data_IF_603611416701
#
_entry.id   IF_603611416701
#
_cell.length_a   1.000
_cell.length_b   1.000
_cell.length_c   1.000
_cell.angle_alpha   90.00
_cell.angle_beta   90.00
_cell.angle_gamma   90.00
#
_symmetry.space_group_name_H-M   'P 1'
#
loop_
_entity.id
_entity.type
_entity.pdbx_description
1 polymer ?
#
# COMPACT_ATOMS: atom_id res chain seq x y z
N UNK A 1 -12.93 7.15 -13.01
CA UNK A 1 -11.56 8.06 -12.26
C UNK A 1 -10.42 7.40 -12.79
N UNK A 2 -9.73 7.76 -13.18
CA UNK A 2 -8.37 7.12 -13.46
C UNK A 2 -8.00 5.84 -12.50
N UNK A 3 -7.59 4.58 -13.57
CA UNK A 3 -6.50 3.72 -12.99
C UNK A 3 -5.67 3.93 -11.92
N UNK A 4 -4.66 5.46 -12.20
CA UNK A 4 -3.66 5.85 -11.80
C UNK A 4 -4.62 6.62 -10.26
N UNK A 5 -4.86 7.48 -10.22
CA UNK A 5 -6.08 7.64 -9.15
C UNK A 5 -6.67 7.11 -8.31
N UNK A 6 -6.79 6.06 -8.58
CA UNK A 6 -7.57 4.61 -8.00
C UNK A 6 -6.23 4.11 -7.18
N UNK A 7 -5.21 3.56 -7.91
CA UNK A 7 -3.88 3.70 -7.43
C UNK A 7 -3.41 4.21 -6.18
N UNK A 8 -3.24 5.24 -6.74
CA UNK A 8 -2.91 6.40 -5.54
C UNK A 8 -3.67 6.09 -4.43
N UNK A 9 -4.97 6.27 -4.36
CA UNK A 9 -5.95 6.23 -3.28
C UNK A 9 -5.85 5.58 -1.99
N UNK A 10 -5.72 4.18 -2.55
CA UNK A 10 -5.71 2.65 -2.38
C UNK A 10 -4.22 2.65 -1.62
N UNK A 11 -3.25 3.19 -1.96
CA UNK A 11 -2.08 3.62 -1.52
C UNK A 11 -2.32 4.21 -0.35
N UNK A 12 -2.59 5.57 -0.26
CA UNK A 12 -2.99 6.20 0.56
C UNK A 12 -3.38 5.42 1.45
N UNK A 13 -4.41 4.50 1.50
CA UNK A 13 -5.32 4.00 2.17
C UNK A 13 -4.56 3.14 3.18
N UNK A 14 -3.85 1.92 2.02
CA UNK A 14 -2.66 1.15 3.02
C UNK A 14 -1.82 1.68 3.72
N UNK A 15 -1.30 2.81 3.36
CA UNK A 15 -0.25 3.64 4.28
C UNK A 15 -1.12 4.40 5.39
N UNK A 16 -2.30 4.58 5.86
CA UNK A 16 -3.51 5.41 6.63
C UNK A 16 -3.26 6.94 6.70
N UNK A 17 -2.56 7.17 5.44
CA UNK A 17 -2.84 8.31 4.82
C UNK A 17 -4.44 8.79 4.23
N UNK A 18 -4.98 10.16 3.76
CA UNK A 18 -5.81 10.71 3.43
C UNK A 18 -5.81 10.16 2.18
N UNK A 19 -6.79 9.28 1.56
CA UNK A 19 -7.01 8.89 0.38
C UNK A 19 -7.22 9.76 -1.07
N UNK A 20 -7.72 11.38 -0.81
CA UNK A 20 -8.04 12.12 -1.44
C UNK A 20 -9.05 12.16 -2.27
N UNK A 21 -9.66 10.74 -2.29
CA UNK A 21 -10.99 10.36 -3.15
C UNK A 21 -12.03 9.84 -2.48
N UNK A 22 -13.00 9.98 -2.51
CA UNK A 22 -14.44 9.31 -2.21
C UNK A 22 -14.01 8.08 -2.10
N UNK A 23 -14.34 7.43 -0.98
CA UNK A 23 -14.20 5.91 -0.31
C UNK A 23 -15.02 5.10 -1.75
N UNK A 24 -16.91 5.71 -1.95
CA UNK A 24 -17.42 5.32 -2.97
C UNK A 24 -16.89 5.06 -4.13
N UNK A 25 -15.95 5.92 -4.71
CA UNK A 25 -15.87 6.16 -6.09
C UNK A 25 -14.46 5.22 -6.20
N UNK A 26 -13.89 4.76 -4.99
CA UNK A 26 -12.31 3.80 -4.97
C UNK A 26 -13.25 2.44 -5.23
N UNK A 27 -13.88 1.76 -4.56
CA UNK A 27 -15.17 0.53 -4.66
C UNK A 27 -15.73 1.01 -5.39
N UNK A 28 -16.29 1.53 -6.83
CA UNK A 28 -16.91 1.51 -7.44
C UNK A 28 -15.61 1.09 -9.07
N UNK A 29 -14.47 1.91 -8.94
CA UNK A 29 -14.03 1.57 -10.30
C UNK A 29 -13.42 0.16 -9.71
N UNK A 30 -12.71 -0.29 -8.22
CA UNK A 30 -12.61 -1.75 -8.04
C UNK A 30 -13.59 -2.72 -8.24
N UNK A 31 -15.11 -2.64 -8.39
CA UNK A 31 -15.74 -3.38 -9.10
C UNK A 31 -15.67 -3.67 -10.59
N UNK A 32 -15.46 -2.80 -11.38
CA UNK A 32 -15.57 -2.20 -12.57
C UNK A 32 -14.11 -3.12 -13.41
N UNK A 33 -12.51 -2.72 -12.89
CA UNK A 33 -11.82 -2.87 -12.84
C UNK A 33 -10.80 -3.81 -12.41
N UNK A 34 -11.16 -5.01 -13.36
CA UNK A 34 -10.19 -6.24 -12.92
C UNK A 34 -8.73 -5.97 -12.13
N UNK A 35 -8.45 -5.29 -13.66
CA UNK A 35 -6.52 -4.63 -13.08
C UNK A 35 -6.24 -4.46 -11.67
N UNK A 36 -7.02 -3.56 -11.65
CA UNK A 36 -7.04 -2.62 -10.42
C UNK A 36 -7.51 -3.12 -8.96
N UNK A 37 -8.71 -4.07 -9.13
CA UNK A 37 -9.04 -5.69 -8.28
C UNK A 37 -7.65 -6.01 -7.59
N UNK A 38 -7.12 -6.78 -8.80
CA UNK A 38 -5.81 -7.71 -9.03
C UNK A 38 -4.55 -6.76 -8.16
N UNK A 39 -4.73 -5.71 -8.22
CA UNK A 39 -3.51 -4.72 -8.29
C UNK A 39 -3.69 -4.70 -6.53
N UNK A 40 -5.02 -4.06 -6.30
CA UNK A 40 -4.80 -3.78 -4.82
C UNK A 40 -4.65 -5.06 -3.75
N UNK A 41 -5.09 -6.42 -4.32
CA UNK A 41 -5.01 -7.70 -3.79
C UNK A 41 -3.52 -7.51 -3.70
N UNK A 42 -2.69 -7.77 -4.46
CA UNK A 42 -1.51 -7.76 -4.23
C UNK A 42 -0.79 -6.67 -3.12
N UNK A 43 -1.16 -5.37 -3.35
CA UNK A 43 -0.55 -4.11 -2.91
C UNK A 43 -0.74 -4.67 -1.37
N UNK A 44 -1.86 -5.32 -0.76
CA UNK A 44 -2.24 -5.96 0.69
C UNK A 44 -1.26 -6.89 0.88
N UNK A 45 -1.40 -8.03 -0.11
CA UNK A 45 -0.10 -8.91 0.85
C UNK A 45 0.96 -8.36 0.99
N UNK A 46 1.83 -7.54 -0.13
CA UNK A 46 2.82 -7.19 -0.05
C UNK A 46 3.52 -6.23 1.32
N UNK A 47 1.86 -5.59 1.36
CA UNK A 47 2.11 -4.61 2.62
C UNK A 47 1.98 -5.44 4.16
N UNK A 48 1.40 -6.96 4.23
CA UNK A 48 1.37 -7.47 5.16
C UNK A 48 2.45 -8.11 5.36
N UNK A 49 3.62 -8.67 4.53
CA UNK A 49 4.78 -9.45 4.02
C UNK A 49 5.55 -8.37 4.63
N UNK A 50 5.97 -6.83 4.18
CA UNK A 50 6.56 -6.27 4.90
C UNK A 50 6.47 -5.49 6.17
N UNK A 51 5.60 -5.54 6.77
CA UNK A 51 5.14 -5.72 8.39
C UNK A 51 5.04 -6.83 9.46
N UNK A 52 5.59 -7.98 8.44
CA UNK A 52 6.25 -9.28 8.93
C UNK A 52 7.83 -9.27 9.07
N UNK A 53 8.40 -8.35 8.23
CA UNK A 53 9.84 -8.51 8.53
C UNK A 53 10.52 -7.73 9.87
N UNK A 54 11.15 -8.10 10.64
CA UNK A 54 11.80 -7.56 11.28
C UNK A 54 13.33 -6.81 10.68
N UNK A 55 13.49 -6.09 11.22
CA UNK A 55 14.65 -5.32 11.11
C UNK A 55 15.56 -6.14 11.18
N UNK A 56 16.62 -6.38 10.40
CA UNK A 56 17.85 -7.41 11.16
C UNK A 56 18.37 -5.95 12.15
N UNK A 57 18.56 -6.55 13.79
CA UNK A 57 19.12 -6.08 14.65
C UNK A 57 20.38 -5.06 13.76
N UNK A 58 20.05 -3.71 14.34
CA UNK A 58 21.13 -3.00 13.32
C UNK A 58 22.50 -3.52 14.54
N UNK A 59 23.88 -4.21 13.76
CA UNK A 59 25.08 -4.23 14.24
C UNK A 59 25.48 -3.48 14.83
N UNK A 60 25.49 -2.28 15.94
CA UNK A 60 26.09 -0.99 16.18
C UNK A 60 27.53 -1.70 16.43
N UNK A 61 28.25 -0.54 14.37
CA UNK A 61 29.60 -0.86 14.51
C UNK A 61 29.92 0.30 15.93
N UNK A 62 30.73 -0.61 16.58
CA UNK A 62 31.38 -0.08 17.85
C UNK A 62 32.63 0.42 17.40
N UNK A 63 32.43 1.53 17.01
CA UNK A 63 33.70 2.62 16.89
C UNK A 63 34.88 2.67 18.57
N UNK A 64 35.46 1.68 18.18
CA UNK A 64 36.95 2.02 19.75
C UNK A 64 37.90 3.22 18.72
N UNK A 65 37.68 4.00 19.21
CA UNK A 65 38.55 5.15 19.28
C UNK A 65 38.54 6.09 20.69
#
# INVERSE_FOLDING_TARGET
MKCDDCRTAVSAELDGEDPGRPAEAVRAHLRECARCARWQANARDLRTLIRGLRPAAGRKLGGDR
#
